data_IF_191292482871
#
_entry.id   IF_191292482871
#
_cell.length_a   1.000
_cell.length_b   1.000
_cell.length_c   1.000
_cell.angle_alpha   90.00
_cell.angle_beta   90.00
_cell.angle_gamma   90.00
#
_symmetry.space_group_name_H-M   'P 1'
#
loop_
_entity.id
_entity.type
_entity.pdbx_description
1 polymer ?
#
# COMPACT_ATOMS: atom_id res chain seq x y z
N UNK A 1 9.16 -4.70 5.50
CA UNK A 1 9.36 -4.96 7.27
C UNK A 1 10.39 -3.38 7.22
N UNK A 2 9.51 -3.02 7.96
CA UNK A 2 10.81 -2.11 8.81
C UNK A 2 12.01 -2.34 9.52
N UNK A 3 12.83 -1.03 10.12
CA UNK A 3 13.59 -1.68 11.19
C UNK A 3 13.58 -2.73 12.26
N UNK A 4 12.33 -1.80 12.52
CA UNK A 4 11.70 -2.81 13.93
C UNK A 4 11.15 -3.38 14.14
N UNK A 5 11.84 -5.10 13.44
CA UNK A 5 11.92 -6.24 13.35
C UNK A 5 11.11 -7.06 14.30
N UNK A 6 11.91 -6.73 15.51
CA UNK A 6 11.60 -7.35 16.67
C UNK A 6 10.25 -7.73 16.99
N UNK A 7 9.58 -6.27 17.13
CA UNK A 7 8.19 -6.20 17.44
C UNK A 7 7.21 -7.12 16.25
N UNK A 8 7.56 -6.69 15.38
CA UNK A 8 6.72 -7.50 14.18
C UNK A 8 7.03 -9.09 14.47
N UNK A 9 8.16 -9.93 14.67
CA UNK A 9 8.02 -11.05 14.61
C UNK A 9 7.26 -11.37 15.93
N UNK A 10 7.81 -10.83 17.20
CA UNK A 10 6.62 -10.77 18.41
C UNK A 10 5.39 -10.86 18.54
N UNK A 11 5.00 -10.18 17.75
CA UNK A 11 3.53 -9.67 17.32
C UNK A 11 2.80 -11.33 16.54
N UNK A 12 3.60 -11.68 16.09
CA UNK A 12 3.28 -12.91 14.95
C UNK A 12 3.77 -14.21 15.70
N UNK A 13 4.32 -14.30 16.58
CA UNK A 13 4.58 -15.71 17.29
C UNK A 13 4.30 -16.55 17.52
N UNK A 14 2.35 -15.90 17.50
CA UNK A 14 0.90 -17.00 17.90
C UNK A 14 0.34 -17.16 16.63
N UNK A 15 0.53 -16.79 15.77
CA UNK A 15 -0.35 -17.08 14.50
C UNK A 15 1.02 -17.75 13.32
N UNK A 16 0.17 -18.20 12.19
CA UNK A 16 1.00 -18.86 11.21
C UNK A 16 0.88 -18.04 9.96
N UNK A 17 2.34 -17.63 9.71
CA UNK A 17 2.75 -16.47 9.02
C UNK A 17 2.55 -17.38 7.43
N UNK A 18 2.05 -17.01 6.33
CA UNK A 18 2.44 -17.37 5.35
C UNK A 18 2.92 -16.71 4.17
N UNK A 19 2.93 -15.91 4.35
CA UNK A 19 3.72 -14.62 3.45
C UNK A 19 3.83 -13.49 4.08
N UNK A 20 5.09 -12.79 3.10
CA UNK A 20 5.15 -11.24 3.46
C UNK A 20 5.04 -10.67 2.11
N UNK A 21 3.97 -9.72 2.33
CA UNK A 21 3.05 -8.69 1.05
C UNK A 21 4.27 -7.62 1.50
N UNK A 22 5.04 -6.87 0.48
CA UNK A 22 5.39 -5.39 0.24
C UNK A 22 4.58 -4.95 -0.23
N UNK A 23 4.51 -3.44 -0.10
CA UNK A 23 3.67 -2.22 -0.65
C UNK A 23 4.58 -1.78 -2.03
N UNK A 24 5.39 -1.40 -1.62
CA UNK A 24 6.61 -0.79 -2.57
C UNK A 24 8.26 -1.21 -1.98
N UNK A 25 9.13 -1.02 -3.04
CA UNK A 25 10.41 -1.26 -3.00
C UNK A 25 11.33 0.14 -2.23
N UNK A 26 10.93 0.86 -1.39
CA UNK A 26 11.74 2.24 -0.63
C UNK A 26 12.70 1.49 0.79
N UNK A 27 14.03 1.97 0.95
CA UNK A 27 14.38 1.07 1.93
C UNK A 27 13.83 1.05 3.37
N UNK A 28 13.13 2.11 3.78
CA UNK A 28 12.67 1.78 5.30
C UNK A 28 11.27 0.97 5.14
N UNK A 29 10.86 0.25 4.02
CA UNK A 29 9.80 -0.89 3.64
C UNK A 29 10.47 -2.05 3.83
N UNK A 30 11.21 -2.09 3.47
CA UNK A 30 12.52 -3.54 3.21
C UNK A 30 13.32 -3.43 4.07
N UNK A 31 14.18 -2.84 4.43
CA UNK A 31 15.59 -2.37 5.29
C UNK A 31 15.34 -4.02 6.33
N UNK A 32 14.53 -4.35 7.06
CA UNK A 32 13.80 -5.37 8.09
C UNK A 32 13.39 -6.81 7.32
N UNK A 33 13.28 -6.93 5.93
CA UNK A 33 12.93 -8.28 4.94
C UNK A 33 13.73 -9.28 5.56
N UNK A 34 15.15 -9.35 5.52
CA UNK A 34 16.04 -10.58 5.42
C UNK A 34 15.49 -10.96 7.00
N UNK A 35 15.08 -10.67 7.58
CA UNK A 35 15.17 -10.59 9.49
C UNK A 35 13.53 -11.79 9.52
N UNK A 36 12.86 -11.02 9.02
CA UNK A 36 11.18 -11.66 8.98
C UNK A 36 11.43 -12.82 7.86
N UNK A 37 11.79 -12.53 6.81
CA UNK A 37 11.67 -13.74 6.13
C UNK A 37 12.62 -14.68 6.56
N UNK A 38 13.66 -14.47 7.48
CA UNK A 38 14.64 -15.63 7.43
C UNK A 38 14.09 -16.32 9.11
N UNK A 39 13.18 -15.72 9.62
CA UNK A 39 12.80 -16.14 10.78
C UNK A 39 11.70 -17.05 10.58
N UNK A 40 10.86 -16.68 9.42
CA UNK A 40 9.31 -17.34 8.93
C UNK A 40 9.40 -18.50 8.24
N UNK A 41 10.63 -17.87 7.18
CA UNK A 41 11.10 -18.55 6.08
C UNK A 41 9.74 -19.26 4.79
N UNK A 42 9.29 -17.92 5.19
CA UNK A 42 8.21 -17.42 3.99
C UNK A 42 8.15 -16.77 2.64
N UNK A 43 7.24 -17.08 1.64
CA UNK A 43 7.26 -16.45 0.49
C UNK A 43 7.10 -14.84 0.41
N UNK A 44 7.53 -13.75 -0.48
CA UNK A 44 7.65 -12.35 -0.38
C UNK A 44 7.32 -12.08 -1.79
N UNK A 45 6.20 -11.19 -1.44
CA UNK A 45 5.54 -10.93 -2.55
C UNK A 45 5.27 -9.71 -2.31
N UNK A 46 5.70 -9.10 -4.40
CA UNK A 46 5.86 -7.18 -4.00
C UNK A 46 5.58 -6.87 -5.60
N UNK A 47 5.24 -5.61 -6.05
CA UNK A 47 5.07 -5.06 -7.72
C UNK A 47 6.13 -5.16 -8.34
N UNK A 48 6.13 -6.37 -9.60
CA UNK A 48 7.44 -6.62 -10.20
C UNK A 48 8.05 -5.58 -10.37
N UNK A 49 7.84 -4.20 -10.74
CA UNK A 49 8.51 -2.84 -11.09
C UNK A 49 9.48 -2.51 -10.04
N UNK A 50 9.01 -2.75 -9.02
CA UNK A 50 10.16 -2.62 -7.66
C UNK A 50 10.68 -4.13 -6.66
N UNK A 51 11.00 -4.99 -7.85
CA UNK A 51 11.72 -6.29 -7.38
C UNK A 51 13.34 -6.02 -7.36
N UNK A 52 13.88 -5.12 -8.33
CA UNK A 52 14.80 -4.84 -8.20
C UNK A 52 15.67 -3.89 -6.63
N UNK A 53 14.28 -3.31 -6.00
CA UNK A 53 14.56 -2.93 -5.08
C UNK A 53 15.21 -3.86 -3.51
N UNK A 54 14.65 -4.75 -3.77
CA UNK A 54 15.12 -6.36 -2.96
C UNK A 54 16.33 -6.27 -2.57
N UNK A 55 16.75 -6.86 -1.51
CA UNK A 55 18.38 -7.62 -1.67
C UNK A 55 18.49 -8.95 -2.36
N UNK A 56 19.52 -8.95 -3.20
CA UNK A 56 19.76 -9.71 -4.03
C UNK A 56 19.17 -11.13 -3.53
N UNK A 57 19.74 -11.20 -2.30
CA UNK A 57 19.70 -12.54 -0.99
C UNK A 57 17.63 -12.87 -0.65
N UNK A 58 16.92 -11.91 -1.26
CA UNK A 58 15.65 -12.07 -1.04
C UNK A 58 14.84 -12.66 -2.31
N UNK A 59 14.70 -14.00 -1.99
CA UNK A 59 13.87 -14.32 -3.21
C UNK A 59 12.54 -14.25 -3.42
N UNK A 60 11.49 -13.63 -4.40
CA UNK A 60 10.46 -13.24 -4.74
C UNK A 60 10.02 -14.24 -5.32
N UNK A 61 8.19 -14.89 -4.30
CA UNK A 61 8.07 -16.28 -4.76
C UNK A 61 6.70 -15.54 -5.57
N UNK A 62 6.81 -14.38 -5.36
CA UNK A 62 5.57 -13.40 -5.87
C UNK A 62 5.60 -12.02 -6.75
N UNK A 63 5.45 -12.53 -7.88
CA UNK A 63 5.55 -11.01 -8.56
C UNK A 63 4.11 -10.51 -9.03
N UNK A 64 3.70 -9.46 -8.08
CA UNK A 64 2.35 -8.39 -8.65
C UNK A 64 2.39 -7.46 -10.14
N UNK A 65 1.98 -8.40 -10.98
CA UNK A 65 1.71 -7.56 -12.50
C UNK A 65 0.39 -7.21 -12.72
N UNK A 66 -0.40 -7.85 -11.75
CA UNK A 66 -2.13 -7.39 -12.00
C UNK A 66 -2.09 -7.86 -10.46
N UNK A 67 -3.92 -7.26 -10.94
CA UNK A 67 -4.33 -7.68 -9.44
C UNK A 67 -4.48 -9.30 -9.56
N UNK A 68 -4.36 -9.43 -8.11
CA UNK A 68 -4.01 -11.03 -7.20
C UNK A 68 -5.27 -10.81 -6.22
N UNK A 69 -6.15 -12.13 -6.00
CA UNK A 69 -6.57 -12.49 -4.94
C UNK A 69 -6.31 -13.71 -4.37
N UNK A 70 -5.55 -13.32 -2.87
CA UNK A 70 -5.64 -14.06 -2.02
C UNK A 70 -6.12 -14.56 -0.90
N UNK A 71 -6.74 -15.74 -0.59
CA UNK A 71 -7.99 -15.79 0.39
C UNK A 71 -6.54 -16.79 1.38
N UNK A 72 -6.92 -15.91 2.76
CA UNK A 72 -6.37 -16.78 4.04
C UNK A 72 -7.66 -16.77 5.04
N UNK A 73 -7.81 -18.25 5.44
CA UNK A 73 -8.95 -18.50 5.99
C UNK A 73 -10.24 -17.51 5.84
N UNK A 74 -10.71 -16.87 6.85
CA UNK A 74 -12.19 -15.90 6.25
C UNK A 74 -12.04 -14.69 5.80
N UNK A 75 -10.76 -14.48 5.36
CA UNK A 75 -10.03 -13.14 4.60
C UNK A 75 -9.54 -13.21 2.83
N UNK A 76 -10.29 -12.16 2.55
CA UNK A 76 -9.34 -12.09 1.07
C UNK A 76 -8.57 -10.70 0.85
N UNK A 77 -7.73 -10.91 0.53
CA UNK A 77 -6.76 -9.55 0.40
C UNK A 77 -6.64 -9.63 -0.78
N UNK A 78 -7.13 -8.85 -1.86
CA UNK A 78 -6.73 -8.23 -3.26
C UNK A 78 -5.53 -7.53 -3.22
N UNK A 79 -4.93 -7.55 -4.44
CA UNK A 79 -4.07 -7.11 -4.64
C UNK A 79 -4.32 -5.60 -5.96
N UNK A 80 -4.06 -4.49 -5.87
CA UNK A 80 -4.21 -3.84 -6.81
C UNK A 80 -3.26 -2.97 -7.20
N UNK A 81 -2.60 -2.75 -8.12
CA UNK A 81 -1.27 -1.91 -8.69
C UNK A 81 -1.50 -0.76 -8.63
N UNK A 82 -0.97 0.02 -7.66
CA UNK A 82 -1.25 1.70 -7.58
C UNK A 82 0.08 2.52 -8.11
N UNK A 83 0.46 2.76 -9.09
CA UNK A 83 2.02 3.31 -9.52
C UNK A 83 2.15 4.61 -9.27
N UNK A 84 2.98 5.46 -8.97
CA UNK A 84 3.29 6.73 -8.97
C UNK A 84 4.37 7.35 -8.01
N UNK A 85 4.10 6.98 -6.81
CA UNK A 85 5.32 7.19 -5.90
C UNK A 85 6.01 5.98 -6.16
N UNK A 86 6.20 4.53 -6.16
CA UNK A 86 7.22 3.73 -7.11
C UNK A 86 6.23 3.25 -8.51
N UNK A 87 7.10 2.61 -9.32
CA UNK A 87 6.73 2.00 -10.09
C UNK A 87 5.53 0.44 -10.00
N UNK A 88 6.08 -0.26 -8.86
CA UNK A 88 5.73 -1.28 -8.13
C UNK A 88 4.67 -0.80 -7.70
N UNK A 89 4.72 0.08 -7.04
CA UNK A 89 3.61 0.24 -6.12
C UNK A 89 1.97 -0.20 -5.62
N UNK A 90 2.06 -1.13 -4.74
CA UNK A 90 0.84 -2.05 -4.88
C UNK A 90 0.08 -1.49 -3.45
N UNK A 91 -0.90 -1.49 -3.58
CA UNK A 91 -1.99 -1.41 -2.43
C UNK A 91 -2.83 -3.20 -1.79
N UNK A 92 -3.00 -3.26 -0.73
CA UNK A 92 -3.50 -4.76 -0.14
C UNK A 92 -4.91 -4.12 0.00
N UNK A 93 -6.08 -4.84 -0.13
CA UNK A 93 -7.40 -4.59 -0.16
C UNK A 93 -7.98 -5.90 0.74
N UNK A 94 -7.92 -5.71 2.27
CA UNK A 94 -8.52 -6.79 3.05
C UNK A 94 -9.85 -6.81 3.74
N UNK A 95 -10.79 -7.61 3.17
CA UNK A 95 -12.20 -8.06 3.20
C UNK A 95 -12.58 -9.30 3.95
N UNK A 96 -13.11 -9.65 4.78
CA UNK A 96 -13.87 -10.55 5.22
C UNK A 96 -14.98 -11.12 4.19
N UNK A 97 -14.48 -12.75 3.85
CA UNK A 97 -15.32 -13.39 2.88
C UNK A 97 -16.82 -13.96 3.23
N UNK A 98 -17.12 -13.14 4.18
CA UNK A 98 -18.74 -13.72 4.63
C UNK A 98 -18.96 -12.37 4.94
N UNK A 99 -20.43 -11.74 4.81
CA UNK A 99 -21.16 -10.32 5.27
C UNK A 99 -21.16 -10.35 6.72
N UNK A 100 -20.38 -10.21 7.24
CA UNK A 100 -20.10 -9.41 8.85
C UNK A 100 -19.67 -7.82 8.51
N UNK A 101 -20.45 -7.57 9.46
CA UNK A 101 -20.15 -5.60 9.23
C UNK A 101 -19.01 -5.21 9.30
N UNK A 102 -18.07 -6.10 9.41
CA UNK A 102 -16.93 -5.80 9.36
C UNK A 102 -16.20 -5.04 8.64
N UNK A 103 -15.45 -3.98 8.60
CA UNK A 103 -15.14 -2.91 7.72
C UNK A 103 -13.67 -3.97 6.91
N UNK A 104 -13.65 -2.94 5.57
CA UNK A 104 -12.89 -3.22 4.41
C UNK A 104 -11.22 -2.77 5.20
N UNK A 105 -10.21 -2.97 4.92
CA UNK A 105 -9.48 -2.10 5.31
C UNK A 105 -8.54 -2.48 3.73
N UNK A 106 -7.68 -1.34 3.84
CA UNK A 106 -6.54 -1.09 2.52
C UNK A 106 -5.07 -0.79 3.09
N UNK A 107 -4.05 -1.41 2.96
CA UNK A 107 -2.79 -1.14 3.31
C UNK A 107 -2.21 -0.48 1.81
N UNK A 108 -2.44 1.17 1.82
CA UNK A 108 -2.01 1.80 1.03
C UNK A 108 -0.38 2.01 0.53
N UNK A 109 0.39 1.42 1.31
CA UNK A 109 1.56 2.44 1.42
C UNK A 109 2.16 3.68 1.58
N UNK A 110 2.98 3.76 0.54
CA UNK A 110 2.81 4.92 0.54
C UNK A 110 2.41 5.88 -0.74
N UNK A 111 0.90 5.46 -0.95
CA UNK A 111 0.22 6.12 -2.42
C UNK A 111 -0.69 6.69 -1.43
N UNK A 112 -1.00 6.38 -0.24
CA UNK A 112 -2.35 7.67 0.21
C UNK A 112 -2.17 7.82 1.81
N UNK A 113 -2.31 8.47 2.31
CA UNK A 113 -2.37 8.93 3.18
C UNK A 113 -3.56 9.98 3.83
N UNK A 114 -3.80 10.38 5.02
CA UNK A 114 -4.13 11.65 5.20
C UNK A 114 -3.89 12.79 5.09
N UNK A 115 -4.43 13.68 4.24
CA UNK A 115 -4.25 15.35 3.70
C UNK A 115 -3.32 15.30 2.10
N UNK A 116 -3.34 13.76 1.65
CA UNK A 116 -2.94 13.70 0.41
C UNK A 116 -2.29 12.34 -0.54
N UNK A 117 -2.01 12.53 -1.76
CA UNK A 117 -0.76 11.22 -1.89
C UNK A 117 0.30 11.03 -1.38
N UNK A 118 1.19 10.29 -1.58
CA UNK A 118 2.49 10.00 -1.20
C UNK A 118 3.28 10.97 -1.99
N UNK A 119 4.68 10.96 -1.69
CA UNK A 119 5.74 11.65 -3.06
C UNK A 119 5.89 11.32 -3.81
N UNK A 120 5.32 12.26 -4.73
CA UNK A 120 6.08 12.10 -6.33
C UNK A 120 7.26 12.18 -6.73
N UNK A 121 8.13 11.69 -7.89
CA UNK A 121 9.48 12.23 -8.41
C UNK A 121 9.13 13.17 -9.68
N UNK A 122 8.16 13.76 -10.21
CA UNK A 122 7.60 14.16 -10.88
C UNK A 122 6.05 14.09 -11.06
N UNK A 123 5.62 15.30 -12.44
CA UNK A 123 4.24 16.10 -12.25
C UNK A 123 3.72 14.61 -12.82
N UNK A 124 3.95 13.97 -14.11
CA UNK A 124 3.59 12.55 -14.50
C UNK A 124 3.37 11.70 -13.92
N UNK A 125 4.38 11.45 -12.88
CA UNK A 125 4.30 10.88 -11.60
C UNK A 125 3.15 10.98 -10.27
N UNK A 126 3.05 12.22 -9.90
CA UNK A 126 1.83 12.10 -9.20
C UNK A 126 0.36 12.36 -10.03
N UNK A 127 0.08 12.83 -11.58
CA UNK A 127 -1.19 12.46 -12.00
C UNK A 127 -0.84 10.92 -12.48
N UNK A 128 -0.17 10.25 -12.62
CA UNK A 128 -0.24 8.74 -12.24
C UNK A 128 -0.68 7.54 -10.91
N UNK A 129 0.29 9.03 -9.76
CA UNK A 129 -0.76 8.24 -8.20
C UNK A 129 -2.22 8.88 -8.28
N UNK A 130 -2.49 9.86 -8.19
CA UNK A 130 -4.38 10.53 -8.37
C UNK A 130 -4.87 9.48 -9.49
N UNK A 131 -4.48 9.01 -10.37
CA UNK A 131 -5.51 8.17 -11.11
C UNK A 131 -5.85 6.64 -10.79
N UNK A 132 -4.32 6.50 -10.30
CA UNK A 132 -4.19 5.10 -9.20
C UNK A 132 -5.35 5.15 -7.81
N UNK A 133 -5.35 6.11 -7.39
CA UNK A 133 -5.94 6.37 -6.21
C UNK A 133 -7.27 6.32 -6.10
N UNK A 134 -7.97 7.19 -7.44
CA UNK A 134 -8.85 8.04 -7.87
C UNK A 134 -9.93 5.90 -8.47
N UNK A 135 -9.20 5.27 -9.33
CA UNK A 135 -9.68 4.16 -9.70
C UNK A 135 -9.43 3.29 -8.81
N UNK A 136 -8.65 2.74 -7.92
CA UNK A 136 -8.71 1.72 -7.38
C UNK A 136 -9.38 1.75 -5.54
N UNK A 137 -8.74 3.32 -5.57
CA UNK A 137 -9.45 3.57 -3.48
C UNK A 137 -10.76 4.20 -3.36
N UNK A 138 -10.91 5.28 -4.14
CA UNK A 138 -11.87 6.02 -4.17
C UNK A 138 -13.06 5.24 -4.57
N UNK A 139 -13.45 4.30 -5.39
CA UNK A 139 -14.41 3.58 -5.47
C UNK A 139 -14.62 2.25 -4.38
N UNK A 140 -13.58 2.15 -3.07
CA UNK A 140 -14.33 1.38 -2.65
C UNK A 140 -15.35 1.98 -1.54
N UNK A 141 -15.95 1.54 -0.60
CA UNK A 141 -16.80 2.15 0.43
C UNK A 141 -16.49 3.00 1.46
N UNK A 142 -17.00 3.97 1.18
CA UNK A 142 -16.47 5.18 2.12
C UNK A 142 -16.06 4.65 3.59
N UNK A 143 -16.56 3.92 4.60
CA UNK A 143 -16.23 3.32 5.89
C UNK A 143 -15.09 2.83 5.42
N UNK A 144 -14.41 2.24 4.47
CA UNK A 144 -12.93 1.57 4.01
C UNK A 144 -11.41 2.55 5.02
N UNK A 145 -11.39 1.61 6.13
CA UNK A 145 -9.95 2.30 6.60
C UNK A 145 -8.72 2.21 5.90
N UNK A 146 -8.15 3.14 5.48
CA UNK A 146 -7.05 3.54 5.25
C UNK A 146 -5.51 3.32 6.00
N UNK A 147 -4.83 2.32 5.94
CA UNK A 147 -3.83 1.86 6.81
C UNK A 147 -2.40 2.06 6.08
N UNK A 148 -2.10 3.67 6.09
CA UNK A 148 -0.47 3.98 4.72
C UNK A 148 0.79 3.74 5.67
N UNK A 149 1.85 3.87 5.26
CA UNK A 149 2.71 3.13 5.02
C UNK A 149 3.37 4.31 6.61
N UNK A 150 3.24 5.01 7.07
CA UNK A 150 3.31 6.08 8.30
C UNK A 150 2.22 6.74 8.48
N UNK A 151 2.41 7.43 9.48
CA UNK A 151 1.05 8.04 10.23
C UNK A 151 0.13 7.57 10.21
N UNK A 152 -0.81 8.38 10.53
CA UNK A 152 -2.53 8.62 11.31
C UNK A 152 -2.92 7.29 9.79
N UNK A 153 -4.41 6.75 10.26
CA UNK A 153 -5.18 6.52 9.50
C UNK A 153 -6.45 7.41 9.12
N UNK A 154 -6.66 7.06 7.94
CA UNK A 154 -8.03 7.55 7.48
C UNK A 154 -9.22 6.90 6.70
N UNK A 155 -10.18 7.41 6.65
CA UNK A 155 -11.35 6.57 5.76
C UNK A 155 -11.19 6.79 4.61
N UNK A 156 -11.90 6.16 3.62
CA UNK A 156 -11.68 6.52 2.11
C UNK A 156 -12.85 7.82 1.94
N UNK A 157 -14.29 8.09 2.15
CA UNK A 157 -14.69 8.95 2.52
C UNK A 157 -14.56 9.91 2.52
N UNK A 158 -13.32 10.28 4.34
CA UNK A 158 -13.10 11.28 4.66
C UNK A 158 -11.49 11.69 3.15
N UNK A 159 -11.01 10.96 2.76
CA UNK A 159 -9.92 11.04 1.89
C UNK A 159 -10.26 11.51 0.52
N UNK A 160 -11.17 10.92 0.01
CA UNK A 160 -11.95 11.36 -1.07
C UNK A 160 -12.25 12.87 -0.58
N UNK A 161 -13.37 13.34 0.60
CA UNK A 161 -13.68 14.82 0.52
C UNK A 161 -12.48 15.66 0.25
N UNK A 162 -11.28 14.93 1.00
CA UNK A 162 -9.91 16.43 0.96
C UNK A 162 -9.54 16.48 -0.28
N UNK A 163 -9.72 15.04 -1.63
CA UNK A 163 -9.42 15.17 -2.87
C UNK A 163 -10.62 16.36 -3.56
N UNK A 164 -12.08 16.29 -3.14
CA UNK A 164 -12.56 16.99 -3.81
C UNK A 164 -12.44 17.85 -3.73
N UNK A 165 -12.03 18.62 -2.81
CA UNK A 165 -11.08 20.34 -2.41
C UNK A 165 -10.48 20.74 -3.01
N UNK A 166 -9.80 19.48 -3.17
CA UNK A 166 -8.02 20.20 -4.39
C UNK A 166 -8.49 20.13 -5.46
N UNK A 167 -8.89 19.31 -6.29
CA UNK A 167 -9.50 18.99 -7.48
C UNK A 167 -10.61 19.66 -8.13
N UNK A 168 -11.22 20.85 -7.03
CA UNK A 168 -11.68 21.87 -7.66
C UNK A 168 -11.10 22.99 -8.40
N UNK A 169 -10.09 22.84 -8.41
CA UNK A 169 -9.72 23.92 -9.24
C UNK A 169 -8.37 22.75 -10.41
N UNK A 170 -7.85 23.55 -11.08
CA UNK A 170 -6.62 22.85 -12.16
C UNK A 170 -5.89 22.26 -11.55
N UNK A 171 -4.88 21.71 -11.35
CA UNK A 171 -3.64 21.08 -10.90
C UNK A 171 -2.90 21.71 -11.64
N UNK A 172 -1.78 22.08 -10.93
CA UNK A 172 -0.66 23.26 -11.71
C UNK A 172 0.15 22.09 -12.24
N UNK A 173 0.87 21.98 -13.58
CA UNK A 173 1.39 21.35 -14.24
C UNK A 173 2.94 21.41 -13.92
N UNK A 174 2.94 22.15 -12.90
CA UNK A 174 4.90 22.22 -11.89
C UNK A 174 4.70 21.20 -11.44
N UNK A 175 3.50 20.64 -10.20
CA UNK A 175 3.03 20.68 -9.08
C UNK A 175 3.98 18.66 -8.89
N UNK A 176 5.02 18.65 -8.19
CA UNK A 176 5.13 16.92 -7.69
C UNK A 176 5.88 17.24 -6.16
N UNK A 177 6.11 16.21 -6.01
CA UNK A 177 7.29 15.95 -4.54
C UNK A 177 6.24 15.80 -3.29
N UNK A 178 6.26 16.22 -2.64
CA UNK A 178 5.54 16.23 -1.11
C UNK A 178 3.70 17.05 -1.54
N UNK A 179 2.61 16.62 -2.14
CA UNK A 179 1.65 17.22 -2.09
C UNK A 179 0.63 17.25 -1.16
N UNK A 180 0.04 17.79 -0.52
CA UNK A 180 -0.98 18.36 -0.16
C UNK A 180 -2.78 18.59 -0.12
N UNK A 181 -3.60 17.51 0.14
CA UNK A 181 -5.08 18.24 -0.63
C UNK A 181 -5.69 19.23 0.11
N UNK A 182 -4.89 19.78 1.15
CA UNK A 182 -5.46 20.38 2.60
C UNK A 182 -4.99 22.16 2.36
N UNK A 183 -4.86 22.33 1.15
CA UNK A 183 -4.42 24.05 0.82
C UNK A 183 -5.58 24.71 -0.12
#
# INVERSE_FOLDING_TARGET
APAETIALISAAKNTEVTAVLITHGHRDHVEGLMNVTTHFEVPIGIGIADKESLPESAQTSINFTKDHRIEIGNIVIQTVATPGHTQGSTCFIVQPIKNNKEHAYIFSGDTLFPGGPGKSASHARLIQMINSIKTHIFTLEQSTVVLPGHGEFITVGNSKKEYDLFSSRPIDPTLYGNVTWLQ
#
